data_IF_310365201102
#
_entry.id   IF_310365201102
#
_cell.length_a   1.000
_cell.length_b   1.000
_cell.length_c   1.000
_cell.angle_alpha   90.00
_cell.angle_beta   90.00
_cell.angle_gamma   90.00
#
_symmetry.space_group_name_H-M   'P 1'
#
loop_
_entity.id
_entity.type
_entity.pdbx_description
1 polymer ?
#
# COMPACT_ATOMS: atom_id res chain seq x y z
N UNK A 1 15.03 -6.31 -15.21
CA UNK A 1 13.82 -5.55 -14.33
C UNK A 1 13.68 -4.53 -15.27
N UNK A 2 11.94 -4.25 -15.18
CA UNK A 2 12.09 -3.25 -16.12
C UNK A 2 10.62 -2.13 -15.11
N UNK A 3 10.62 -1.31 -14.63
CA UNK A 3 9.91 -0.63 -13.78
C UNK A 3 9.17 0.61 -14.44
N UNK A 4 7.69 0.89 -14.39
CA UNK A 4 7.05 1.81 -14.99
C UNK A 4 6.34 2.52 -13.67
N UNK A 5 5.90 3.39 -13.68
CA UNK A 5 5.22 4.90 -12.78
C UNK A 5 4.40 5.51 -13.44
N UNK A 6 3.37 5.50 -13.52
CA UNK A 6 2.63 6.84 -13.53
C UNK A 6 1.64 7.25 -12.78
N UNK A 7 2.08 8.85 -12.24
CA UNK A 7 1.31 9.49 -11.37
C UNK A 7 -0.02 10.44 -12.17
N UNK A 8 -0.88 10.86 -11.60
CA UNK A 8 -1.87 12.30 -11.89
C UNK A 8 -2.05 12.64 -10.38
N UNK A 9 -2.02 13.89 -11.01
CA UNK A 9 -2.74 14.90 -9.78
C UNK A 9 -3.51 16.17 -10.47
N UNK A 10 -4.73 16.06 -9.93
CA UNK A 10 -5.33 17.18 -10.73
C UNK A 10 -6.45 18.08 -9.88
N UNK A 11 -5.99 19.55 -9.22
CA UNK A 11 -6.67 20.42 -8.70
C UNK A 11 -7.46 21.16 -9.35
N UNK A 12 -9.01 20.70 -9.01
CA UNK A 12 -10.53 21.70 -9.51
C UNK A 12 -10.98 22.47 -8.66
N UNK A 13 -10.41 24.02 -8.50
CA UNK A 13 -11.24 24.38 -7.79
C UNK A 13 -11.33 24.09 -6.63
N UNK A 14 -12.18 22.92 -5.76
CA UNK A 14 -12.33 22.90 -4.47
C UNK A 14 -12.40 20.96 -4.23
N UNK A 15 -12.03 20.73 -5.36
CA UNK A 15 -11.92 19.22 -5.43
C UNK A 15 -10.41 18.73 -5.68
N UNK A 16 -9.71 18.03 -5.20
CA UNK A 16 -8.37 17.10 -5.45
C UNK A 16 -8.81 15.80 -6.05
N UNK A 17 -8.17 15.13 -6.92
CA UNK A 17 -8.38 14.35 -7.63
C UNK A 17 -6.48 13.71 -7.78
N UNK A 18 -5.93 12.37 -7.16
CA UNK A 18 -4.70 11.92 -7.29
C UNK A 18 -5.40 10.56 -7.93
N UNK A 19 -4.13 10.00 -8.72
CA UNK A 19 -3.86 8.68 -8.97
C UNK A 19 -2.68 8.20 -8.76
N UNK A 20 -2.01 7.05 -8.92
CA UNK A 20 -1.00 6.50 -9.44
C UNK A 20 -0.81 4.77 -9.36
N UNK A 21 -0.29 3.82 -10.56
CA UNK A 21 -0.53 3.15 -10.84
C UNK A 21 1.05 3.12 -11.05
N UNK A 22 2.19 1.87 -10.09
CA UNK A 22 3.32 1.10 -10.53
C UNK A 22 3.11 -0.13 -10.73
N UNK A 23 3.85 -0.72 -12.00
CA UNK A 23 4.30 -1.96 -12.28
C UNK A 23 5.56 -2.76 -12.53
N UNK A 24 5.54 -3.10 -11.92
CA UNK A 24 7.53 -4.12 -12.34
C UNK A 24 7.05 -5.37 -12.46
N UNK A 25 8.72 -5.86 -13.47
CA UNK A 25 8.41 -7.01 -14.30
C UNK A 25 9.68 -7.80 -13.74
N UNK A 26 10.28 -8.73 -13.59
CA UNK A 26 10.94 -9.55 -13.33
C UNK A 26 11.21 -10.46 -14.53
N UNK A 27 11.95 -10.75 -15.59
CA UNK A 27 12.07 -11.81 -16.71
C UNK A 27 12.89 -12.79 -16.31
N UNK A 28 13.31 -13.10 -15.28
CA UNK A 28 14.02 -14.53 -14.43
C UNK A 28 13.46 -14.73 -13.53
N UNK A 29 12.16 -14.62 -12.73
CA UNK A 29 11.82 -14.56 -11.56
C UNK A 29 11.62 -16.15 -11.24
N UNK A 30 11.06 -17.08 -12.19
CA UNK A 30 11.29 -18.34 -12.14
C UNK A 30 12.65 -19.09 -11.96
N UNK A 31 13.23 -18.72 -12.56
CA UNK A 31 14.69 -19.21 -12.27
C UNK A 31 15.75 -18.68 -11.09
N UNK A 32 15.19 -17.76 -10.51
CA UNK A 32 15.47 -17.64 -9.18
C UNK A 32 15.23 -18.46 -7.93
N UNK A 33 13.69 -18.11 -8.54
CA UNK A 33 12.85 -18.80 -7.48
C UNK A 33 13.43 -20.67 -7.14
N UNK A 34 13.56 -21.03 -8.65
CA UNK A 34 14.09 -22.10 -8.69
C UNK A 34 15.38 -22.01 -8.37
N UNK A 35 16.59 -21.33 -8.04
CA UNK A 35 18.02 -21.67 -7.97
C UNK A 35 17.75 -21.48 -6.28
N UNK A 36 16.72 -20.32 -5.77
CA UNK A 36 16.53 -20.15 -4.17
C UNK A 36 16.32 -21.52 -3.49
N UNK A 37 15.01 -22.15 -4.17
CA UNK A 37 14.91 -23.72 -3.79
C UNK A 37 15.60 -25.08 -3.49
N UNK A 38 16.89 -24.88 -4.71
CA UNK A 38 17.80 -25.64 -4.65
C UNK A 38 18.73 -25.48 -3.13
N UNK A 39 19.17 -24.10 -3.53
CA UNK A 39 19.77 -23.74 -2.03
C UNK A 39 19.52 -23.94 -0.33
N UNK A 40 18.20 -23.78 -0.58
CA UNK A 40 17.47 -23.54 0.67
C UNK A 40 17.13 -25.01 1.46
N UNK A 41 17.54 -25.96 0.99
CA UNK A 41 17.93 -27.22 1.17
C UNK A 41 18.83 -27.53 2.70
N UNK A 42 19.82 -26.36 2.66
CA UNK A 42 21.23 -26.86 3.72
C UNK A 42 20.83 -25.40 4.59
N UNK A 43 19.71 -24.54 4.78
CA UNK A 43 19.77 -24.00 5.98
C UNK A 43 18.18 -24.07 5.99
N UNK A 44 17.29 -25.00 5.91
CA UNK A 44 15.60 -24.99 6.08
C UNK A 44 15.37 -25.10 8.10
N UNK A 45 16.45 -25.59 8.49
CA UNK A 45 16.17 -26.04 9.61
C UNK A 45 17.20 -25.09 10.70
N UNK A 46 18.27 -24.57 10.29
CA UNK A 46 19.04 -24.12 11.37
C UNK A 46 18.77 -23.03 11.93
N UNK A 47 18.55 -21.90 11.66
CA UNK A 47 18.23 -20.55 11.63
C UNK A 47 16.98 -20.40 11.99
N UNK A 48 15.81 -21.22 12.24
CA UNK A 48 14.12 -20.84 12.81
C UNK A 48 13.38 -19.87 12.27
N UNK A 49 14.10 -19.06 11.00
CA UNK A 49 13.83 -18.64 9.92
C UNK A 49 12.72 -18.69 9.37
N UNK A 50 11.32 -18.54 9.49
CA UNK A 50 10.19 -19.10 8.75
C UNK A 50 9.90 -18.15 7.59
N UNK A 51 11.09 -16.85 7.41
CA UNK A 51 10.70 -16.45 6.53
C UNK A 51 11.48 -16.16 4.94
N UNK A 52 11.99 -17.62 4.68
CA UNK A 52 12.49 -18.19 3.69
C UNK A 52 11.63 -18.13 2.43
N UNK A 53 11.59 -16.78 2.40
CA UNK A 53 10.87 -16.91 0.42
C UNK A 53 11.48 -17.51 -0.15
N UNK A 54 11.34 -18.49 -0.79
CA UNK A 54 12.25 -18.66 -1.96
C UNK A 54 11.39 -18.62 -3.39
N UNK A 55 10.27 -18.05 -3.41
CA UNK A 55 9.17 -17.46 -4.74
C UNK A 55 9.15 -16.10 -5.19
N UNK A 56 9.47 -16.00 -5.92
CA UNK A 56 9.63 -14.46 -6.47
C UNK A 56 8.52 -13.97 -7.15
N UNK A 57 7.86 -13.89 -6.96
CA UNK A 57 6.72 -12.99 -8.47
C UNK A 57 7.38 -12.22 -9.89
N UNK A 58 7.26 -12.19 -11.19
CA UNK A 58 7.62 -12.39 -12.25
C UNK A 58 7.08 -10.80 -12.60
N UNK A 59 5.63 -10.54 -12.11
CA UNK A 59 5.09 -9.23 -11.93
C UNK A 59 4.41 -8.47 -10.46
N UNK A 60 4.68 -7.52 -10.21
CA UNK A 60 4.31 -6.48 -9.06
C UNK A 60 3.55 -5.60 -9.90
N UNK A 61 2.25 -4.98 -9.20
CA UNK A 61 1.30 -4.22 -9.35
C UNK A 61 0.59 -3.74 -8.13
N UNK A 62 0.63 -2.25 -8.19
CA UNK A 62 -0.17 -1.41 -7.00
C UNK A 62 -0.77 -0.30 -8.03
N UNK A 63 -1.53 0.20 -6.77
CA UNK A 63 -2.33 1.32 -7.37
C UNK A 63 -2.77 1.79 -6.44
N UNK A 64 -3.11 3.15 -6.64
CA UNK A 64 -3.77 4.63 -5.71
C UNK A 64 -4.52 5.46 -6.07
N UNK A 65 -5.91 5.48 -5.59
CA UNK A 65 -6.47 6.62 -5.91
C UNK A 65 -7.28 7.61 -4.62
N UNK A 66 -7.03 8.38 -4.84
CA UNK A 66 -7.80 9.87 -4.01
C UNK A 66 -8.35 10.62 -4.39
N UNK A 67 -9.42 10.64 -3.55
CA UNK A 67 -10.43 11.92 -3.67
C UNK A 67 -10.38 13.01 -2.64
N UNK A 68 -10.34 13.99 -2.80
CA UNK A 68 -10.89 15.37 -1.92
C UNK A 68 -11.07 16.32 -2.20
N UNK A 69 -11.81 17.43 -1.09
CA UNK A 69 -12.83 18.09 -0.77
C UNK A 69 -12.70 19.16 -0.50
N UNK A 70 -12.16 20.01 -0.42
CA UNK A 70 -12.36 21.63 0.41
C UNK A 70 -13.42 22.04 1.15
N UNK A 71 -14.11 21.50 2.08
CA UNK A 71 -14.76 22.23 3.01
C UNK A 71 -15.21 23.50 3.26
N UNK A 72 -14.14 24.17 3.62
CA UNK A 72 -14.23 25.46 3.93
C UNK A 72 -14.14 26.71 2.58
N UNK A 73 -14.36 25.98 1.47
CA UNK A 73 -14.43 26.61 0.03
C UNK A 73 -15.89 27.15 0.18
N UNK A 74 -16.04 26.36 0.86
CA UNK A 74 -18.20 27.35 0.99
C UNK A 74 -18.17 28.22 2.17
N UNK A 75 -17.09 28.73 2.75
CA UNK A 75 -17.17 29.37 3.62
C UNK A 75 -16.44 30.70 3.60
N UNK A 76 -17.63 31.83 3.36
CA UNK A 76 -17.09 33.19 3.01
C UNK A 76 -16.04 33.74 4.42
N UNK A 77 -14.88 34.28 4.28
CA UNK A 77 -14.21 34.48 5.55
C UNK A 77 -12.87 33.36 5.54
N UNK A 78 -13.30 32.16 5.23
CA UNK A 78 -12.62 30.97 5.97
C UNK A 78 -11.99 30.55 4.36
N UNK A 79 -12.37 30.37 3.29
CA UNK A 79 -11.71 29.92 2.06
C UNK A 79 -10.72 30.32 1.73
N UNK A 80 -10.15 31.66 1.75
CA UNK A 80 -8.89 32.78 1.56
C UNK A 80 -8.14 32.57 2.48
N UNK A 81 -7.91 32.02 3.38
CA UNK A 81 -7.40 31.79 5.06
C UNK A 81 -7.43 30.36 5.52
N UNK A 82 -7.52 29.44 5.15
CA UNK A 82 -7.80 28.64 5.62
C UNK A 82 -8.26 27.42 4.99
N UNK A 83 -7.73 26.31 4.82
CA UNK A 83 -8.46 25.13 4.07
C UNK A 83 -8.44 23.70 4.73
N UNK A 84 -9.89 23.06 4.45
CA UNK A 84 -10.05 21.38 4.75
C UNK A 84 -10.33 20.91 3.99
N UNK A 85 -9.58 19.90 3.90
CA UNK A 85 -9.69 18.84 2.89
C UNK A 85 -10.12 17.76 3.98
N UNK A 86 -11.50 17.27 3.55
CA UNK A 86 -11.53 15.92 3.64
C UNK A 86 -11.54 14.76 2.52
N UNK A 87 -10.74 13.97 3.03
CA UNK A 87 -10.40 12.85 1.43
C UNK A 87 -10.66 11.73 1.53
N UNK A 88 -10.74 10.62 0.65
CA UNK A 88 -10.20 9.27 0.77
C UNK A 88 -9.63 8.80 -0.05
N UNK A 89 -8.78 7.54 -0.07
CA UNK A 89 -7.67 6.95 -0.82
C UNK A 89 -8.41 5.57 -0.49
N UNK A 90 -8.23 5.22 -1.69
CA UNK A 90 -8.07 3.23 -1.67
C UNK A 90 -6.75 3.00 -2.63
N UNK A 91 -5.81 1.89 -1.63
CA UNK A 91 -4.66 1.73 -2.33
C UNK A 91 -4.82 -0.25 -2.34
N UNK A 92 -3.72 -0.40 -3.45
CA UNK A 92 -3.89 -2.31 -3.59
C UNK A 92 -2.33 -2.15 -4.47
N UNK A 93 -1.97 -3.03 -3.69
CA UNK A 93 -0.75 -3.32 -3.79
C UNK A 93 -0.55 -4.83 -3.82
N UNK A 94 0.37 -5.44 -5.15
CA UNK A 94 0.51 -7.17 -5.31
C UNK A 94 1.74 -7.09 -5.90
N UNK A 95 2.31 -7.92 -5.06
CA UNK A 95 3.97 -7.85 -5.49
C UNK A 95 3.74 -9.57 -6.35
N UNK A 96 2.89 -10.20 -6.38
CA UNK A 96 2.89 -11.35 -7.08
C UNK A 96 1.86 -11.61 -8.32
N UNK A 97 1.63 -10.57 -9.05
CA UNK A 97 0.38 -10.72 -9.89
C UNK A 97 0.60 -11.89 -10.80
N UNK A 98 1.86 -11.53 -11.24
CA UNK A 98 2.03 -13.52 -12.48
C UNK A 98 3.05 -14.16 -11.40
N UNK A 99 3.42 -15.23 -12.51
CA UNK A 99 4.35 -16.56 -11.56
C UNK A 99 3.87 -17.59 -11.54
N UNK A 100 4.65 -18.68 -11.25
CA UNK A 100 4.17 -19.74 -11.10
C UNK A 100 3.87 -20.41 -9.64
N UNK A 101 3.85 -19.66 -8.99
CA UNK A 101 3.39 -19.43 -7.46
C UNK A 101 2.35 -18.39 -6.64
N UNK A 102 1.96 -17.64 -7.90
CA UNK A 102 0.80 -16.57 -7.34
C UNK A 102 -0.01 -16.88 -6.93
N UNK A 103 -1.13 -18.40 -6.80
CA UNK A 103 -1.78 -18.74 -5.82
C UNK A 103 -1.61 -19.31 -4.51
N UNK A 104 -0.09 -19.23 -4.12
CA UNK A 104 -0.06 -19.20 -2.78
C UNK A 104 0.10 -18.05 -1.73
N UNK A 105 0.54 -16.88 -2.66
CA UNK A 105 0.65 -15.59 -1.96
C UNK A 105 -0.58 -15.03 -2.30
N UNK A 106 -1.69 -15.26 -2.53
CA UNK A 106 -2.67 -14.10 -2.81
C UNK A 106 -3.25 -12.98 -1.38
N UNK A 107 -3.32 -13.53 -0.37
CA UNK A 107 -3.49 -13.26 0.90
C UNK A 107 -2.11 -12.04 1.45
N UNK A 108 -0.96 -12.09 0.61
CA UNK A 108 -0.25 -10.90 0.85
C UNK A 108 -0.29 -9.68 -0.19
N UNK A 109 -1.62 -9.84 -0.69
CA UNK A 109 -1.65 -8.86 -1.70
C UNK A 109 -3.31 -7.92 -0.81
N UNK A 110 -2.99 -6.74 -0.25
CA UNK A 110 -3.79 -5.86 0.86
C UNK A 110 -4.65 -5.25 -0.06
N UNK A 111 -5.82 -4.81 0.28
CA UNK A 111 -6.91 -3.70 0.01
C UNK A 111 -6.50 -2.43 1.10
N UNK A 112 -5.98 -1.14 1.12
CA UNK A 112 -6.21 -0.42 1.95
C UNK A 112 -7.19 0.61 1.65
N UNK A 113 -8.14 0.71 2.38
CA UNK A 113 -9.23 1.97 2.11
C UNK A 113 -8.69 2.84 3.44
N UNK A 114 -8.53 4.43 3.23
CA UNK A 114 -8.10 5.13 3.97
C UNK A 114 -9.07 6.33 3.69
N UNK A 115 -9.73 7.24 5.10
CA UNK A 115 -10.67 8.22 5.16
C UNK A 115 -9.88 9.63 5.80
N UNK A 116 -9.81 10.60 5.84
CA UNK A 116 -9.27 11.94 6.99
C UNK A 116 -9.60 13.17 6.23
N UNK A 117 -8.82 14.00 7.25
CA UNK A 117 -8.78 15.64 6.69
C UNK A 117 -7.36 16.11 6.48
N UNK A 118 -7.32 16.91 5.80
CA UNK A 118 -5.82 17.43 6.15
C UNK A 118 -6.30 19.27 6.02
N UNK A 119 -6.22 19.52 7.46
CA UNK A 119 -6.23 21.58 7.44
C UNK A 119 -5.10 22.15 7.66
N UNK A 120 -5.44 23.13 6.94
CA UNK A 120 -4.15 24.39 6.88
C UNK A 120 -4.56 25.49 7.86
N UNK A 121 -3.88 25.82 8.81
CA UNK A 121 -4.51 26.90 9.53
C UNK A 121 -4.13 27.74 8.78
N UNK A 122 -2.54 27.56 8.30
CA UNK A 122 -2.08 28.53 7.53
C UNK A 122 -1.49 28.04 6.09
N UNK A 123 -0.87 28.45 5.55
CA UNK A 123 -0.07 28.20 4.17
C UNK A 123 0.65 27.05 4.35
N UNK A 124 1.57 27.48 5.39
CA UNK A 124 2.36 26.33 6.20
C UNK A 124 2.45 25.36 6.80
N UNK A 125 1.29 25.29 7.22
CA UNK A 125 0.96 24.41 8.10
C UNK A 125 -0.08 23.64 7.63
N UNK A 126 0.08 21.94 8.21
CA UNK A 126 -0.77 21.10 7.63
C UNK A 126 -1.09 20.69 8.55
N UNK A 127 -2.15 19.97 9.16
CA UNK A 127 -2.32 18.98 10.37
C UNK A 127 -3.44 17.96 9.80
N UNK A 128 -2.86 16.76 9.38
CA UNK A 128 -3.58 15.79 8.97
C UNK A 128 -4.33 14.60 10.23
N UNK A 129 -5.46 14.29 9.86
CA UNK A 129 -5.65 12.95 10.78
C UNK A 129 -6.48 12.00 9.74
N UNK A 130 -5.89 10.41 9.88
CA UNK A 130 -6.41 9.47 8.94
C UNK A 130 -6.93 8.20 9.71
N UNK A 131 -7.52 7.47 9.62
CA UNK A 131 -8.01 6.61 9.45
C UNK A 131 -8.12 5.30 8.24
N UNK A 132 -7.30 4.60 8.49
CA UNK A 132 -6.79 3.51 7.23
C UNK A 132 -7.18 2.01 8.34
N UNK A 133 -7.89 1.21 6.87
CA UNK A 133 -8.30 -0.37 7.23
C UNK A 133 -7.49 -0.40 6.15
N UNK A 134 -6.91 -1.72 6.88
CA UNK A 134 -5.78 -2.92 5.81
C UNK A 134 -6.66 -4.28 5.80
N UNK A 135 -7.40 -4.48 4.58
CA UNK A 135 -8.01 -5.76 4.50
C UNK A 135 -6.30 -6.63 4.02
N UNK A 136 -6.83 -7.64 4.19
CA UNK A 136 -6.04 -9.27 3.10
C UNK A 136 -7.18 -9.90 3.00
N UNK A 137 -6.67 -10.63 1.93
CA UNK A 137 -6.99 -12.19 1.07
C UNK A 137 -6.86 -13.16 2.02
N UNK A 138 -7.92 -14.19 2.24
CA UNK A 138 -7.67 -15.33 3.24
C UNK A 138 -6.58 -16.53 2.16
N UNK A 139 -5.78 -16.73 2.69
CA UNK A 139 -4.93 -17.81 2.16
C UNK A 139 -6.14 -19.23 1.62
N UNK A 140 -5.17 -19.95 0.39
CA UNK A 140 -5.73 -20.95 0.21
C UNK A 140 -5.11 -22.30 0.72
N UNK A 141 -5.98 -22.44 1.83
CA UNK A 141 -5.76 -23.40 2.84
C UNK A 141 -6.82 -24.82 2.34
N UNK A 142 -7.40 -24.72 1.31
CA UNK A 142 -7.55 -25.54 0.77
C UNK A 142 -7.55 -27.35 1.09
N UNK A 143 -7.46 -28.06 2.11
CA UNK A 143 -7.23 -29.68 2.28
C UNK A 143 -5.95 -29.86 2.64
N UNK A 144 -5.70 -28.41 3.47
CA UNK A 144 -4.55 -28.40 4.42
C UNK A 144 -5.10 -28.38 6.09
N UNK A 145 -4.40 -29.08 6.99
CA UNK A 145 -4.94 -29.57 8.55
C UNK A 145 -4.41 -27.86 8.89
N UNK A 146 -4.21 -27.50 9.87
CA UNK A 146 -3.45 -26.19 10.64
C UNK A 146 -2.13 -26.83 11.09
N UNK A 147 -1.78 -28.07 10.79
CA UNK A 147 -0.60 -28.87 11.75
C UNK A 147 0.44 -28.66 10.37
N UNK A 148 0.09 -28.87 8.93
CA UNK A 148 0.45 -28.82 8.35
C UNK A 148 1.50 -27.91 7.92
N UNK A 149 2.69 -28.41 7.61
CA UNK A 149 3.93 -27.33 7.54
C UNK A 149 3.82 -26.41 5.46
N UNK A 150 2.34 -26.78 5.43
CA UNK A 150 1.73 -25.96 3.97
C UNK A 150 0.98 -25.04 4.49
N UNK A 151 0.58 -25.01 5.39
CA UNK A 151 -0.41 -24.16 6.42
C UNK A 151 -0.37 -22.49 6.42
N UNK A 152 -0.60 -21.71 5.65
CA UNK A 152 -0.73 -20.71 5.87
C UNK A 152 -1.19 -19.96 6.82
N UNK A 153 -1.15 -19.11 7.92
CA UNK A 153 -1.67 -18.59 8.89
C UNK A 153 -2.87 -17.25 8.64
N UNK A 154 -4.12 -16.77 8.23
CA UNK A 154 -4.34 -15.85 7.65
C UNK A 154 -3.80 -14.82 8.44
N UNK A 155 -3.70 -13.63 7.95
CA UNK A 155 -3.36 -12.57 8.50
C UNK A 155 -4.60 -11.60 9.31
N UNK A 156 -4.91 -11.04 10.27
CA UNK A 156 -5.70 -9.99 10.40
C UNK A 156 -5.76 -9.10 9.75
N UNK A 157 -7.11 -8.06 9.73
CA UNK A 157 -6.91 -7.04 8.78
C UNK A 157 -7.39 -6.20 9.98
N UNK A 158 -6.26 -4.65 9.42
CA UNK A 158 -5.55 -3.45 10.79
C UNK A 158 -6.05 -2.60 10.39
N UNK A 159 -7.14 -2.08 11.12
CA UNK A 159 -7.08 -0.96 11.14
C UNK A 159 -6.18 0.26 12.14
N UNK A 160 -6.11 1.83 11.49
CA UNK A 160 -5.27 2.19 12.04
C UNK A 160 -5.17 3.65 12.21
N UNK A 161 -5.42 4.57 13.20
CA UNK A 161 -4.78 5.88 13.17
C UNK A 161 -3.91 6.40 13.06
N UNK A 162 -4.20 7.39 12.56
CA UNK A 162 -2.69 8.90 12.46
C UNK A 162 -3.01 10.12 12.11
N UNK A 163 -2.07 10.62 13.09
CA UNK A 163 -2.05 12.43 13.46
C UNK A 163 -0.70 13.10 13.34
N UNK A 164 -0.70 13.59 12.21
CA UNK A 164 0.72 14.28 12.03
C UNK A 164 0.19 15.61 11.53
N UNK A 165 1.39 16.41 11.99
CA UNK A 165 1.77 17.64 11.74
C UNK A 165 2.94 17.85 10.97
N UNK A 166 2.68 18.96 9.77
CA UNK A 166 4.06 19.00 9.17
C UNK A 166 3.98 20.86 8.56
N UNK A 167 5.45 21.21 8.95
CA UNK A 167 5.41 22.63 8.27
C UNK A 167 6.44 22.64 6.70
N UNK A 168 5.83 23.46 6.25
CA UNK A 168 6.56 23.76 5.23
C UNK A 168 7.32 25.08 4.80
N UNK A 169 8.18 25.62 5.03
CA UNK A 169 9.29 26.86 4.91
C UNK A 169 10.43 26.62 5.70
N UNK A 170 11.14 27.45 5.49
CA UNK A 170 12.46 28.31 5.72
C UNK A 170 12.36 28.55 7.06
N UNK A 171 13.31 27.88 8.36
CA UNK A 171 13.14 27.59 9.31
C UNK A 171 14.24 28.96 9.92
N UNK A 172 14.99 29.00 8.89
CA UNK A 172 15.83 30.49 9.13
C UNK A 172 15.84 31.42 8.53
N UNK A 173 15.67 32.85 8.48
CA UNK A 173 15.84 33.53 7.43
C UNK A 173 17.71 34.23 8.24
#
# INVERSE_FOLDING_TARGET
MVFYRVNSDKEAGKCTLRGSVVYAHLSDADRISTYNKANSTHHKYQDGNPFHNTNIGSNALAYSIEAGYNLFSQIQGLRDRQKLYLFGRFDHYDSMVAGTYKSQYRHCAPYITTVGFNYHPIKQIVIKGEYAYRAFKKPNNKGLSSDSPLYVQPFNNEPSISLSIAYQGWFLK
#
